data_IF_720238170220
#
_entry.id   IF_720238170220
#
_cell.length_a   1.000
_cell.length_b   1.000
_cell.length_c   1.000
_cell.angle_alpha   90.00
_cell.angle_beta   90.00
_cell.angle_gamma   90.00
#
_symmetry.space_group_name_H-M   'P 1'
#
loop_
_entity.id
_entity.type
_entity.pdbx_description
1 polymer ?
#
# COMPACT_ATOMS: atom_id res chain seq x y z
N UNK A 1 27.00 -58.31 33.86
CA UNK A 1 25.43 -58.74 34.15
C UNK A 1 24.25 -58.04 34.57
N UNK A 2 23.51 -57.78 33.47
CA UNK A 2 21.91 -56.83 33.82
C UNK A 2 21.82 -56.16 32.51
N UNK A 3 20.94 -57.27 31.46
CA UNK A 3 20.01 -56.72 30.49
C UNK A 3 19.33 -55.39 31.02
N UNK A 4 19.64 -54.29 29.49
CA UNK A 4 18.15 -53.17 29.59
C UNK A 4 17.25 -53.38 28.39
N UNK A 5 16.34 -53.87 28.69
CA UNK A 5 14.95 -54.40 27.67
C UNK A 5 14.98 -52.85 27.34
N UNK A 6 15.26 -52.26 25.60
CA UNK A 6 14.50 -51.84 24.34
C UNK A 6 13.18 -51.61 24.66
N UNK A 7 12.39 -50.90 24.54
CA UNK A 7 11.35 -50.74 24.64
C UNK A 7 10.81 -50.30 23.26
N UNK A 8 10.50 -50.80 22.06
CA UNK A 8 10.38 -50.44 20.62
C UNK A 8 9.09 -50.16 20.57
N UNK A 9 8.50 -48.93 20.59
CA UNK A 9 7.28 -48.23 19.95
C UNK A 9 7.06 -48.26 18.15
N UNK A 10 6.13 -49.32 17.95
CA UNK A 10 6.34 -49.98 16.80
C UNK A 10 5.12 -48.32 16.29
N UNK A 11 5.75 -48.03 15.46
CA UNK A 11 5.10 -47.15 14.49
C UNK A 11 3.79 -47.62 13.92
N UNK A 12 2.00 -46.98 14.02
CA UNK A 12 0.92 -47.54 13.11
C UNK A 12 1.26 -46.77 12.09
N UNK A 13 1.38 -47.37 10.40
CA UNK A 13 1.17 -47.42 9.50
C UNK A 13 0.38 -46.08 8.89
N UNK A 14 -0.15 -45.37 8.51
CA UNK A 14 -0.50 -44.27 8.11
C UNK A 14 -1.67 -44.95 7.29
N UNK A 15 -3.33 -44.84 7.26
CA UNK A 15 -4.19 -45.27 6.31
C UNK A 15 -4.04 -44.20 4.90
N UNK A 16 -4.00 -44.92 3.64
CA UNK A 16 -4.17 -44.02 2.35
C UNK A 16 -4.93 -43.39 2.02
N UNK A 17 -6.35 -44.10 2.47
CA UNK A 17 -7.53 -43.47 2.07
C UNK A 17 -8.03 -42.28 2.89
N UNK A 18 -7.52 -41.49 2.52
CA UNK A 18 -8.17 -40.06 3.61
C UNK A 18 -7.70 -39.04 2.04
N UNK A 19 -8.70 -39.36 1.31
CA UNK A 19 -9.01 -38.28 0.28
C UNK A 19 -9.52 -37.32 0.32
N UNK A 20 -9.86 -36.48 1.34
CA UNK A 20 -10.56 -35.22 1.42
C UNK A 20 -10.24 -34.16 0.25
N UNK A 21 -10.60 -34.34 -0.53
CA UNK A 21 -11.44 -33.23 -1.88
C UNK A 21 -11.80 -32.22 -0.88
N UNK A 22 -12.00 -31.07 -0.94
CA UNK A 22 -12.62 -30.69 0.07
C UNK A 22 -13.84 -30.09 -1.09
N UNK A 23 -15.07 -30.67 -0.57
CA UNK A 23 -16.75 -30.14 -1.39
C UNK A 23 -16.14 -28.99 -1.62
N UNK A 24 -16.97 -28.97 -3.39
CA UNK A 24 -17.06 -27.26 -3.89
C UNK A 24 -18.15 -26.48 -2.74
N UNK A 25 -18.56 -27.23 -1.86
CA UNK A 25 -19.53 -26.37 -0.89
C UNK A 25 -18.50 -26.02 0.59
N UNK A 26 -17.55 -26.71 0.67
CA UNK A 26 -16.59 -26.10 1.99
C UNK A 26 -15.44 -25.23 1.27
N UNK A 27 -14.98 -25.07 -0.14
CA UNK A 27 -14.58 -24.39 -0.78
C UNK A 27 -15.63 -22.67 -1.28
N UNK A 28 -17.02 -22.82 -0.89
CA UNK A 28 -17.90 -21.85 -0.88
C UNK A 28 -18.60 -21.33 0.35
N UNK A 29 -18.55 -21.98 1.64
CA UNK A 29 -18.34 -21.88 3.01
C UNK A 29 -17.08 -21.29 3.50
N UNK A 30 -16.09 -21.25 2.83
CA UNK A 30 -14.48 -20.82 2.91
C UNK A 30 -14.40 -19.72 2.33
N UNK A 31 -15.01 -19.23 1.03
CA UNK A 31 -15.53 -18.10 0.75
C UNK A 31 -16.60 -17.23 1.48
N UNK A 32 -17.31 -18.11 2.28
CA UNK A 32 -18.55 -17.30 3.18
C UNK A 32 -18.27 -16.30 3.98
N UNK A 33 -17.23 -16.89 4.95
CA UNK A 33 -16.93 -16.30 5.89
C UNK A 33 -16.61 -14.11 5.16
N UNK A 34 -15.93 -14.35 4.24
CA UNK A 34 -15.47 -12.52 3.99
C UNK A 34 -16.86 -12.01 3.23
N UNK A 35 -17.66 -13.37 2.38
CA UNK A 35 -19.00 -13.05 1.91
C UNK A 35 -20.37 -12.64 2.90
N UNK A 36 -20.27 -13.40 3.82
CA UNK A 36 -21.12 -12.93 5.13
C UNK A 36 -20.77 -11.79 5.62
N UNK A 37 -19.61 -11.33 6.09
CA UNK A 37 -19.38 -10.51 6.46
C UNK A 37 -19.34 -8.97 5.46
N UNK A 38 -19.49 -9.47 4.44
CA UNK A 38 -20.01 -8.50 3.00
C UNK A 38 -21.54 -8.19 2.72
N UNK A 39 -21.94 -9.78 3.01
CA UNK A 39 -23.62 -9.65 3.09
C UNK A 39 -24.61 -8.98 4.25
N UNK A 40 -23.84 -8.53 5.34
CA UNK A 40 -23.87 -8.18 6.21
C UNK A 40 -24.43 -6.59 6.40
N UNK A 41 -23.86 -5.99 5.02
CA UNK A 41 -23.58 -4.68 5.57
C UNK A 41 -24.26 -4.21 3.55
N UNK A 42 -25.70 -4.54 3.58
CA UNK A 42 -25.75 -4.31 1.83
C UNK A 42 -25.63 -2.25 1.59
N UNK A 43 -26.02 -1.49 2.90
CA UNK A 43 -25.52 0.12 2.27
C UNK A 43 -23.98 0.10 2.40
N UNK A 44 -23.17 -0.50 2.55
CA UNK A 44 -22.05 -0.61 1.87
C UNK A 44 -21.45 -0.70 0.38
N UNK A 45 -22.68 -2.13 0.14
CA UNK A 45 -22.32 -2.80 -1.38
C UNK A 45 -22.71 -2.16 -2.08
N UNK A 46 -24.18 -1.41 -1.83
CA UNK A 46 -24.52 0.05 -2.73
C UNK A 46 -23.51 1.04 -2.87
N UNK A 47 -22.70 1.44 -1.82
CA UNK A 47 -21.53 2.60 -1.56
C UNK A 47 -20.66 2.46 -2.46
N UNK A 48 -20.05 0.88 -2.54
CA UNK A 48 -19.38 0.61 -3.04
C UNK A 48 -19.35 0.52 -4.88
N UNK A 49 -21.03 -0.24 -5.17
CA UNK A 49 -21.15 0.10 -6.33
C UNK A 49 -21.66 1.46 -7.44
N UNK A 50 -21.93 2.52 -6.24
CA UNK A 50 -22.10 3.69 -6.34
C UNK A 50 -20.70 4.50 -6.81
N UNK A 51 -19.79 3.98 -6.05
CA UNK A 51 -18.85 4.55 -5.86
C UNK A 51 -18.01 4.34 -7.38
N UNK A 52 -18.32 2.73 -7.53
CA UNK A 52 -17.47 2.18 -9.12
C UNK A 52 -18.41 3.30 -10.05
N UNK A 53 -19.67 2.89 -10.47
CA UNK A 53 -20.45 4.13 -10.93
C UNK A 53 -20.11 5.49 -11.10
N UNK A 54 -20.01 6.03 -10.00
CA UNK A 54 -19.18 7.44 -9.94
C UNK A 54 -17.84 7.27 -10.61
N UNK A 55 -16.91 6.14 -10.16
CA UNK A 55 -15.61 5.83 -10.82
C UNK A 55 -16.08 6.13 -12.63
N UNK A 56 -16.84 5.42 -12.82
CA UNK A 56 -17.57 5.01 -14.60
C UNK A 56 -17.87 6.72 -14.93
N UNK A 57 -18.09 7.65 -13.64
CA UNK A 57 -19.02 9.07 -13.94
C UNK A 57 -17.70 9.65 -13.61
N UNK A 58 -16.65 9.50 -12.89
CA UNK A 58 -15.56 10.57 -12.02
C UNK A 58 -15.60 11.82 -12.93
N UNK A 59 -14.67 12.42 -12.23
CA UNK A 59 -14.19 13.85 -13.18
C UNK A 59 -13.16 13.32 -13.98
N UNK A 60 -13.33 13.79 -14.96
CA UNK A 60 -12.73 13.75 -16.34
C UNK A 60 -11.02 14.62 -15.62
N UNK A 61 -10.26 13.50 -15.54
CA UNK A 61 -8.97 13.81 -15.15
C UNK A 61 -8.02 13.08 -16.16
N UNK A 62 -7.42 14.59 -17.06
CA UNK A 62 -6.59 13.99 -17.97
C UNK A 62 -4.88 14.61 -17.47
N UNK A 63 -4.11 13.44 -16.99
CA UNK A 63 -2.72 13.66 -16.75
C UNK A 63 -1.94 14.70 -17.30
N UNK A 64 -2.10 15.07 -18.77
CA UNK A 64 -1.66 15.92 -19.42
C UNK A 64 -1.93 17.41 -19.43
N UNK A 65 -3.22 17.61 -18.85
CA UNK A 65 -3.46 18.86 -18.94
C UNK A 65 -3.82 19.16 -17.27
N UNK A 66 -4.06 18.70 -16.48
CA UNK A 66 -4.24 18.61 -15.40
C UNK A 66 -3.67 18.88 -13.96
N UNK A 67 -2.21 18.01 -14.56
CA UNK A 67 -0.96 17.94 -13.20
C UNK A 67 -0.51 19.09 -13.91
N UNK A 68 -0.10 20.39 -12.68
CA UNK A 68 0.31 21.49 -12.73
C UNK A 68 2.42 21.32 -12.56
N UNK A 69 2.62 21.90 -13.17
CA UNK A 69 3.90 21.84 -13.48
C UNK A 69 4.71 21.80 -12.53
N UNK A 70 5.41 21.23 -12.20
CA UNK A 70 6.54 20.00 -11.16
C UNK A 70 7.76 20.77 -10.76
N UNK A 71 8.25 21.48 -11.80
CA UNK A 71 9.13 22.45 -11.33
C UNK A 71 9.86 22.86 -10.06
N UNK A 72 11.35 22.82 -9.69
CA UNK A 72 11.57 22.88 -8.68
C UNK A 72 11.04 22.04 -7.69
N UNK A 73 10.52 21.01 -7.75
CA UNK A 73 10.19 20.13 -6.85
C UNK A 73 10.65 18.68 -6.76
N UNK A 74 10.52 17.96 -5.57
CA UNK A 74 11.49 16.64 -5.57
C UNK A 74 10.03 15.77 -5.20
N UNK A 75 10.73 14.90 -5.91
CA UNK A 75 9.06 13.15 -5.45
C UNK A 75 10.00 12.08 -5.37
N UNK A 76 9.34 11.50 -4.01
CA UNK A 76 9.73 9.94 -3.98
C UNK A 76 8.76 9.22 -3.78
N UNK A 77 8.78 7.83 -4.81
CA UNK A 77 7.68 7.13 -5.02
C UNK A 77 7.82 5.80 -4.85
N UNK A 78 7.73 5.13 -4.02
CA UNK A 78 8.00 3.37 -3.11
C UNK A 78 7.22 2.88 -4.33
N UNK A 79 8.44 1.72 -4.39
CA UNK A 79 7.48 0.94 -6.16
C UNK A 79 7.01 1.07 -6.98
N UNK A 80 8.25 2.31 -7.51
CA UNK A 80 8.48 3.19 -8.75
C UNK A 80 8.53 2.00 -10.30
N UNK A 81 9.14 0.95 -9.73
CA UNK A 81 9.78 0.19 -10.59
C UNK A 81 8.59 -0.87 -11.20
N UNK A 82 7.44 -0.96 -11.22
CA UNK A 82 6.06 -1.76 -12.03
C UNK A 82 5.00 -1.09 -11.53
N UNK A 83 4.05 -1.39 -12.47
CA UNK A 83 2.54 -1.18 -11.93
C UNK A 83 1.89 0.04 -12.12
N UNK A 84 1.16 0.95 -10.90
CA UNK A 84 0.68 1.85 -10.80
C UNK A 84 1.91 2.79 -10.32
N UNK A 85 3.26 2.59 -9.49
CA UNK A 85 3.93 3.46 -8.84
C UNK A 85 4.91 3.57 -10.46
N UNK A 86 5.33 2.86 -11.09
CA UNK A 86 6.03 3.23 -12.25
C UNK A 86 5.09 4.16 -13.42
N UNK A 87 3.66 4.11 -13.75
CA UNK A 87 3.04 4.15 -14.47
C UNK A 87 2.62 6.19 -13.64
N UNK A 88 2.55 5.86 -12.46
CA UNK A 88 2.93 7.37 -11.39
C UNK A 88 4.47 7.75 -11.93
N UNK A 89 5.53 7.47 -11.72
CA UNK A 89 6.74 8.03 -12.07
C UNK A 89 6.67 8.97 -13.79
N UNK A 90 6.08 7.87 -15.13
CA UNK A 90 6.06 8.36 -16.03
C UNK A 90 5.53 9.33 -16.21
N UNK A 91 3.93 9.55 -15.97
CA UNK A 91 3.73 10.68 -15.96
C UNK A 91 3.83 11.60 -15.27
N UNK A 92 4.75 11.60 -13.60
CA UNK A 92 5.29 12.69 -13.24
C UNK A 92 6.05 13.74 -13.81
N UNK A 93 7.16 12.46 -13.99
CA UNK A 93 8.13 12.91 -14.91
C UNK A 93 7.94 13.93 -16.07
N UNK A 94 6.88 13.58 -17.20
CA UNK A 94 6.43 14.69 -18.45
C UNK A 94 6.60 16.36 -17.75
N UNK A 95 5.92 16.53 -16.39
CA UNK A 95 5.84 17.67 -15.83
C UNK A 95 6.67 18.31 -14.90
N UNK A 96 7.97 18.29 -15.68
CA UNK A 96 9.57 18.40 -15.40
C UNK A 96 9.35 18.94 -13.71
N UNK A 97 9.48 18.04 -13.08
CA UNK A 97 10.10 17.93 -11.56
C UNK A 97 11.68 18.24 -11.75
N UNK A 98 12.00 18.48 -10.60
CA UNK A 98 13.98 18.52 -10.38
C UNK A 98 14.00 17.22 -10.42
N UNK A 99 13.55 16.74 -9.85
CA UNK A 99 14.03 14.83 -9.37
C UNK A 99 12.89 13.84 -9.12
N UNK A 100 12.69 12.87 -9.26
CA UNK A 100 12.22 11.65 -8.81
C UNK A 100 13.05 10.67 -8.50
N UNK A 101 12.77 10.55 -7.07
CA UNK A 101 13.31 9.31 -6.67
C UNK A 101 12.48 8.18 -6.65
N UNK A 102 12.42 6.67 -7.61
CA UNK A 102 12.07 5.52 -7.71
C UNK A 102 12.88 4.75 -6.46
N UNK A 103 12.21 4.73 -5.48
CA UNK A 103 12.47 3.68 -4.57
C UNK A 103 11.81 2.31 -5.01
N UNK A 104 12.74 1.22 -4.89
CA UNK A 104 12.98 -0.89 -4.86
C UNK A 104 12.99 -1.47 -4.71
N UNK A 105 12.74 -2.28 -4.44
CA UNK A 105 14.03 -3.22 -3.76
C UNK A 105 14.56 -4.09 -4.72
N UNK A 106 14.58 -4.35 -6.07
CA UNK A 106 15.41 -4.99 -6.89
C UNK A 106 16.34 -3.89 -7.60
N UNK A 107 16.92 -4.04 -7.80
CA UNK A 107 18.33 -3.01 -8.58
C UNK A 107 17.71 -3.01 -10.39
N UNK A 108 17.91 -4.57 -11.01
CA UNK A 108 17.77 -4.37 -12.16
C UNK A 108 16.59 -3.91 -12.64
N UNK A 109 15.68 -4.66 -12.21
CA UNK A 109 13.98 -4.23 -12.16
C UNK A 109 14.05 -2.59 -12.50
N UNK A 110 14.36 -2.46 -11.43
CA UNK A 110 14.24 -0.36 -11.30
C UNK A 110 15.02 0.37 -12.10
N UNK A 111 16.43 -0.33 -12.65
CA UNK A 111 16.97 0.43 -13.57
C UNK A 111 16.31 0.54 -15.10
N UNK A 112 15.77 -0.69 -15.02
CA UNK A 112 14.78 -1.47 -16.66
C UNK A 112 13.77 -0.12 -16.42
N UNK A 113 13.00 0.16 -15.31
CA UNK A 113 11.81 1.04 -15.30
C UNK A 113 12.56 2.06 -15.82
N UNK A 114 13.65 2.70 -15.11
CA UNK A 114 13.95 3.90 -15.50
C UNK A 114 14.32 4.18 -16.81
N UNK A 115 14.88 3.06 -17.88
CA UNK A 115 15.54 2.82 -18.67
C UNK A 115 14.10 3.17 -19.72
N UNK A 116 12.93 2.41 -19.26
CA UNK A 116 11.93 2.21 -20.34
C UNK A 116 11.09 3.63 -20.07
N UNK A 117 10.96 4.22 -18.90
CA UNK A 117 10.67 5.52 -18.87
C UNK A 117 11.07 6.51 -19.54
N UNK A 118 12.28 6.64 -19.36
CA UNK A 118 13.64 7.74 -20.26
C UNK A 118 13.15 7.67 -21.54
N UNK A 119 12.96 6.52 -22.67
CA UNK A 119 12.51 6.28 -23.81
C UNK A 119 11.26 6.39 -24.13
N UNK A 120 10.69 6.44 -23.15
CA UNK A 120 9.17 7.18 -23.79
C UNK A 120 9.22 8.76 -23.37
N UNK A 121 9.84 9.51 -22.55
CA UNK A 121 9.41 10.89 -22.62
C UNK A 121 10.04 11.40 -23.38
N UNK A 122 9.82 13.07 -23.55
CA UNK A 122 10.18 13.84 -25.19
C UNK A 122 11.52 14.34 -24.54
N UNK A 123 11.53 14.48 -23.23
CA UNK A 123 12.99 15.39 -22.67
C UNK A 123 13.11 14.19 -21.29
N UNK A 124 14.91 14.16 -21.20
CA UNK A 124 14.81 13.50 -19.93
C UNK A 124 14.76 13.78 -18.93
N UNK A 125 14.46 13.30 -17.94
CA UNK A 125 14.25 13.62 -16.40
C UNK A 125 15.53 13.12 -15.55
N UNK A 126 15.28 13.62 -14.29
CA UNK A 126 16.25 13.44 -13.13
C UNK A 126 15.47 12.60 -12.26
N UNK A 127 16.02 10.99 -12.80
CA UNK A 127 15.16 9.85 -12.35
C UNK A 127 15.91 8.89 -11.21
N UNK A 128 16.07 9.01 -10.43
CA UNK A 128 17.08 8.32 -10.03
C UNK A 128 16.74 7.01 -8.40
N UNK A 129 17.19 5.82 -9.01
CA UNK A 129 17.00 4.43 -8.48
C UNK A 129 17.36 4.92 -6.85
N UNK A 130 16.75 4.48 -5.63
CA UNK A 130 16.84 4.42 -4.42
C UNK A 130 16.68 2.80 -3.81
N UNK A 131 17.67 2.20 -3.42
CA UNK A 131 17.52 1.03 -2.94
C UNK A 131 16.68 0.80 -1.24
N UNK A 132 15.31 -0.10 -1.86
CA UNK A 132 14.47 0.10 -0.88
C UNK A 132 13.73 -0.95 -0.21
N UNK A 133 13.83 -1.74 0.38
CA UNK A 133 13.12 -3.35 1.02
C UNK A 133 12.08 -2.73 2.16
N UNK A 134 10.93 -2.37 2.36
CA UNK A 134 9.93 -2.13 3.41
C UNK A 134 9.83 -3.02 4.33
N UNK A 135 9.98 -4.48 4.32
CA UNK A 135 9.82 -5.65 4.76
C UNK A 135 11.50 -5.84 6.04
N UNK A 136 12.37 -4.92 5.49
CA UNK A 136 13.54 -5.01 6.04
C UNK A 136 14.03 -3.13 6.87
N UNK A 137 13.72 -3.23 7.68
CA UNK A 137 13.83 -1.57 9.12
C UNK A 137 15.32 -0.76 8.87
N UNK A 138 16.32 -1.92 8.84
CA UNK A 138 17.47 -1.66 8.33
C UNK A 138 17.49 -0.99 6.76
N UNK A 139 17.06 -1.83 5.91
CA UNK A 139 16.71 -1.15 4.47
C UNK A 139 16.15 0.23 4.52
N UNK A 140 15.11 0.32 5.32
CA UNK A 140 14.67 1.73 5.34
C UNK A 140 15.56 2.54 6.00
N UNK A 141 15.77 2.44 6.68
CA UNK A 141 17.40 3.29 7.24
C UNK A 141 18.26 3.88 6.61
N UNK A 142 19.02 2.59 5.63
CA UNK A 142 19.83 3.01 4.82
C UNK A 142 19.12 4.06 3.73
N UNK A 143 18.00 3.89 3.05
CA UNK A 143 17.21 4.65 2.29
C UNK A 143 17.36 5.83 2.56
N UNK A 144 16.59 6.19 3.92
CA UNK A 144 16.44 7.62 4.03
C UNK A 144 17.37 8.69 4.31
N UNK A 145 18.67 8.11 4.98
CA UNK A 145 19.82 8.59 5.05
C UNK A 145 20.43 8.55 3.15
N UNK A 146 20.81 7.83 2.82
CA UNK A 146 20.92 8.52 1.55
C UNK A 146 20.16 8.81 0.40
N UNK A 147 19.04 9.17 0.89
CA UNK A 147 17.80 10.48 0.60
C UNK A 147 17.92 11.94 0.93
N UNK A 148 18.75 11.77 2.29
CA UNK A 148 18.69 13.38 2.86
C UNK A 148 19.74 13.24 2.54
N UNK A 149 21.57 12.63 2.18
CA UNK A 149 22.83 13.22 2.16
C UNK A 149 22.85 13.18 0.18
N UNK A 150 21.54 12.99 -0.03
CA UNK A 150 21.32 14.09 -1.62
C UNK A 150 20.08 14.65 -2.10
N UNK A 151 19.79 15.18 -0.98
CA UNK A 151 18.77 16.03 -1.18
C UNK A 151 17.81 16.75 0.04
N UNK A 152 18.54 17.74 -0.02
CA UNK A 152 17.55 18.48 1.49
C UNK A 152 16.24 19.14 1.62
N UNK A 153 15.34 18.54 0.07
CA UNK A 153 14.06 18.95 -0.39
C UNK A 153 13.36 17.51 -0.40
N UNK A 154 12.25 17.37 -0.45
CA UNK A 154 10.70 16.38 -0.46
C UNK A 154 9.30 17.22 -0.52
N UNK A 155 8.75 17.48 -1.84
CA UNK A 155 7.49 17.58 -2.00
C UNK A 155 6.71 16.72 -2.15
N UNK A 156 6.85 15.83 -2.86
CA UNK A 156 5.97 14.75 -3.08
C UNK A 156 6.55 13.34 -2.29
N UNK A 157 5.79 12.92 -1.33
CA UNK A 157 6.11 11.39 -0.67
C UNK A 157 4.85 10.22 -1.20
N UNK A 158 4.89 9.69 -2.68
CA UNK A 158 4.02 8.52 -2.55
C UNK A 158 4.81 7.49 -2.27
N UNK A 159 3.62 6.56 -0.92
CA UNK A 159 3.72 5.58 -0.01
C UNK A 159 2.70 4.48 -0.96
N UNK A 160 3.40 3.86 -1.75
CA UNK A 160 2.86 3.15 -3.26
C UNK A 160 2.87 1.67 -3.18
N UNK A 161 4.49 1.51 -2.56
CA UNK A 161 4.41 -0.02 -2.31
C UNK A 161 3.60 -0.52 -1.49
N UNK A 162 3.53 -1.99 -1.99
CA UNK A 162 2.49 -3.45 -1.35
C UNK A 162 2.21 -4.36 -1.73
N UNK A 163 2.15 -5.38 -0.80
CA UNK A 163 1.76 -6.62 -1.35
C UNK A 163 1.02 -7.15 -0.36
N UNK A 164 0.64 -8.41 -1.03
CA UNK A 164 -0.28 -9.33 -0.53
C UNK A 164 0.28 -11.11 -0.42
N UNK A 165 0.96 -10.98 0.71
CA UNK A 165 1.17 -12.43 1.37
C UNK A 165 0.19 -13.30 1.44
N UNK A 166 0.55 -14.35 0.29
CA UNK A 166 -0.46 -15.56 0.36
C UNK A 166 -0.38 -16.84 1.63
N UNK A 167 0.46 -16.45 2.14
CA UNK A 167 0.94 -17.62 3.28
C UNK A 167 1.08 -16.54 4.66
N UNK A 168 0.91 -16.36 5.85
CA UNK A 168 0.79 -16.45 7.00
C UNK A 168 2.53 -16.04 7.33
N UNK A 169 3.52 -15.02 6.99
CA UNK A 169 4.78 -14.61 7.74
C UNK A 169 4.75 -13.36 8.74
N UNK A 170 6.11 -13.92 9.22
CA UNK A 170 6.57 -12.65 9.40
C UNK A 170 7.79 -11.99 8.73
N UNK A 171 8.18 -10.67 8.85
CA UNK A 171 9.36 -10.27 8.48
C UNK A 171 10.73 -10.29 9.65
N UNK A 172 11.58 -9.72 9.31
CA UNK A 172 12.75 -9.67 10.01
C UNK A 172 12.34 -9.38 11.49
N UNK A 173 11.53 -8.11 11.88
CA UNK A 173 11.32 -7.36 12.71
C UNK A 173 10.45 -8.44 13.60
N UNK A 174 9.94 -9.53 13.61
CA UNK A 174 8.80 -10.26 14.23
C UNK A 174 7.44 -9.83 13.79
N UNK A 175 6.95 -8.85 13.08
CA UNK A 175 5.98 -8.51 12.66
C UNK A 175 5.10 -8.84 11.32
N UNK A 176 3.43 -9.12 11.48
CA UNK A 176 3.19 -9.67 10.15
C UNK A 176 3.66 -8.85 8.83
N UNK A 177 4.24 -10.09 7.84
CA UNK A 177 4.22 -9.65 6.55
C UNK A 177 3.87 -8.18 5.67
N UNK A 178 2.31 -8.60 6.04
CA UNK A 178 1.45 -7.43 4.90
C UNK A 178 2.01 -5.87 5.58
N UNK A 179 1.51 -6.36 7.08
CA UNK A 179 1.14 -4.55 8.06
C UNK A 179 2.99 -4.58 7.96
N UNK A 180 3.88 -5.15 8.10
CA UNK A 180 5.36 -4.80 8.05
C UNK A 180 5.48 -3.82 6.71
N UNK A 181 5.63 -4.59 5.86
CA UNK A 181 5.81 -3.92 4.28
C UNK A 181 4.72 -2.67 3.90
N UNK A 182 3.63 -3.06 4.35
CA UNK A 182 2.84 -1.91 3.40
C UNK A 182 2.45 -0.89 4.39
N UNK A 183 2.84 -0.83 5.85
CA UNK A 183 2.52 0.06 7.39
C UNK A 183 3.56 0.49 7.53
N UNK A 184 4.50 -0.37 8.50
CA UNK A 184 5.30 0.01 9.23
C UNK A 184 6.34 0.35 8.46
N UNK A 185 7.13 -0.12 7.07
CA UNK A 185 7.66 -0.17 6.47
C UNK A 185 7.62 1.66 5.92
N UNK A 186 6.88 1.62 5.54
CA UNK A 186 5.95 3.41 5.03
C UNK A 186 6.18 3.89 6.20
N UNK A 187 5.93 3.48 7.15
CA UNK A 187 5.99 4.52 8.69
C UNK A 187 7.13 5.24 8.97
N UNK A 188 7.95 3.97 9.11
CA UNK A 188 9.65 4.65 9.61
C UNK A 188 10.34 5.05 8.38
N UNK A 189 9.64 4.97 7.26
CA UNK A 189 10.84 6.30 6.34
C UNK A 189 10.03 7.29 6.34
N UNK A 190 8.67 7.55 6.52
CA UNK A 190 7.93 8.87 6.64
C UNK A 190 8.88 9.70 7.85
N UNK A 191 8.87 8.64 9.06
CA UNK A 191 9.48 9.66 10.30
C UNK A 191 11.02 9.94 10.33
N UNK A 192 11.50 8.88 9.27
CA UNK A 192 13.14 9.38 9.02
C UNK A 192 13.09 10.54 7.94
N UNK A 193 11.98 10.79 6.72
CA UNK A 193 12.11 11.67 6.30
C UNK A 193 11.49 13.17 7.04
N UNK A 194 10.65 12.89 7.97
CA UNK A 194 9.78 14.32 8.57
C UNK A 194 10.49 15.33 8.49
N UNK A 195 11.57 15.25 9.00
CA UNK A 195 12.30 16.61 9.29
C UNK A 195 12.68 17.40 8.00
N UNK A 196 12.73 16.43 6.89
CA UNK A 196 13.36 17.09 5.60
C UNK A 196 11.73 17.27 4.69
N UNK A 197 10.01 16.45 5.08
CA UNK A 197 9.27 17.00 4.71
C UNK A 197 8.56 18.53 5.54
N UNK A 198 8.90 18.95 6.58
CA UNK A 198 8.80 20.06 7.95
C UNK A 198 9.40 21.18 7.09
N UNK A 199 10.63 20.90 6.83
CA UNK A 199 11.80 22.06 6.18
C UNK A 199 11.47 22.48 4.84
N UNK A 200 10.43 21.41 3.98
CA UNK A 200 10.25 21.86 2.74
C UNK A 200 9.15 22.62 2.54
N UNK A 201 8.61 22.51 3.90
CA UNK A 201 6.97 22.89 4.11
C UNK A 201 7.10 24.32 4.37
N UNK A 202 8.08 24.78 5.09
CA UNK A 202 8.86 26.05 5.55
C UNK A 202 9.59 26.97 4.01
N UNK A 203 9.16 26.61 2.96
CA UNK A 203 9.23 27.50 1.98
C UNK A 203 8.41 27.90 0.96
N UNK A 204 9.15 29.23 1.07
CA UNK A 204 7.83 29.87 0.30
C UNK A 204 6.62 29.57 -1.05
N UNK A 205 5.56 29.14 -0.75
CA UNK A 205 4.52 28.42 -1.90
C UNK A 205 4.41 27.26 -1.59
N UNK A 206 5.52 26.49 -0.61
CA UNK A 206 5.26 25.12 -0.62
C UNK A 206 4.37 24.31 -0.67
N UNK A 207 3.72 22.69 -1.04
CA UNK A 207 2.66 22.24 -1.28
C UNK A 207 3.17 20.97 -0.75
N UNK A 208 3.60 20.60 -0.02
CA UNK A 208 4.02 19.26 0.50
C UNK A 208 3.35 18.52 0.83
N UNK A 209 3.28 17.04 -0.01
CA UNK A 209 2.27 15.80 0.09
C UNK A 209 3.19 14.65 0.51
N UNK A 210 2.49 13.89 1.40
CA UNK A 210 2.14 12.65 1.77
C UNK A 210 0.81 11.91 1.00
N UNK A 211 0.99 11.30 0.42
CA UNK A 211 -0.01 10.03 -0.40
C UNK A 211 0.27 8.86 -0.20
N UNK A 212 -0.65 8.18 1.00
CA UNK A 212 -0.52 7.02 0.83
C UNK A 212 -2.02 5.84 0.42
N UNK A 213 -0.69 5.19 0.01
CA UNK A 213 -2.08 4.25 -1.04
C UNK A 213 -2.62 3.08 -0.13
N UNK A 214 -3.96 3.43 -0.14
CA UNK A 214 -4.66 2.59 1.12
C UNK A 214 -5.73 1.33 -0.18
N UNK A 215 -6.87 0.86 0.15
CA UNK A 215 -7.40 -0.05 -0.57
C UNK A 215 -9.03 0.02 -0.18
N UNK A 216 -10.06 -0.71 -1.14
CA UNK A 216 -11.19 -1.04 -0.32
C UNK A 216 -11.20 -1.82 0.16
N UNK A 217 -9.90 -2.54 0.38
CA UNK A 217 -9.70 -4.19 1.39
C UNK A 217 -9.55 -3.40 2.99
N UNK A 218 -9.91 -2.47 3.11
CA UNK A 218 -9.56 -1.90 4.46
C UNK A 218 -11.19 -2.61 5.27
N UNK A 219 -12.34 -2.29 4.81
CA UNK A 219 -13.39 -3.14 4.91
C UNK A 219 -13.41 -4.52 5.14
N UNK A 220 -12.68 -5.73 4.94
CA UNK A 220 -12.29 -6.66 5.36
C UNK A 220 -10.78 -6.65 7.02
N UNK A 221 -10.44 -5.26 6.80
CA UNK A 221 -9.97 -5.01 8.05
C UNK A 221 -10.59 -5.98 9.95
N UNK A 222 -9.96 -6.52 10.40
CA UNK A 222 -10.04 -6.63 11.75
C UNK A 222 -10.49 -5.60 12.69
N UNK A 223 -10.77 -5.77 13.92
CA UNK A 223 -10.97 -4.42 15.16
C UNK A 223 -9.13 -4.04 15.09
N UNK A 224 -9.10 -3.13 15.64
CA UNK A 224 -7.49 -2.44 15.79
C UNK A 224 -6.92 -3.25 16.64
N UNK A 225 -7.25 -3.33 18.08
CA UNK A 225 -6.41 -4.56 18.56
C UNK A 225 -5.93 -5.83 18.19
N UNK A 226 -6.63 -6.34 17.04
CA UNK A 226 -6.12 -7.20 16.50
C UNK A 226 -5.26 -6.96 15.15
N UNK A 227 -4.67 -5.69 15.00
CA UNK A 227 -4.38 -5.16 13.75
C UNK A 227 -2.78 -5.18 14.28
N UNK A 228 -2.83 -4.27 15.65
CA UNK A 228 -1.49 -4.07 16.43
C UNK A 228 -1.17 -5.56 17.13
N UNK A 229 -1.43 -6.89 16.51
CA UNK A 229 -1.31 -8.00 16.89
C UNK A 229 -0.93 -9.12 16.08
N UNK A 230 0.41 -9.01 16.11
CA UNK A 230 0.91 -10.45 15.05
C UNK A 230 0.53 -11.26 14.80
N UNK A 231 0.58 -11.85 16.24
CA UNK A 231 0.09 -13.33 16.29
C UNK A 231 -1.69 -13.91 15.90
N UNK A 232 -2.53 -12.43 16.23
CA UNK A 232 -3.96 -12.78 15.59
C UNK A 232 -3.96 -12.52 14.32
N UNK A 233 -3.04 -11.73 13.35
CA UNK A 233 -3.13 -11.80 12.02
C UNK A 233 -2.24 -12.70 11.40
N UNK A 234 -1.27 -13.68 12.51
CA UNK A 234 -1.37 -14.89 11.39
C UNK A 234 -2.01 -16.08 11.77
N UNK A 235 -2.92 -15.89 12.32
CA UNK A 235 -4.20 -17.01 12.15
C UNK A 235 -5.32 -16.49 11.31
N UNK A 236 -5.35 -15.14 10.88
CA UNK A 236 -6.36 -14.57 9.87
C UNK A 236 -5.49 -14.93 7.94
N UNK A 237 -6.95 -14.96 6.86
CA UNK A 237 -6.26 -15.36 6.00
C UNK A 237 -5.97 -14.26 5.19
N UNK A 238 -5.31 -14.17 4.37
CA UNK A 238 -4.76 -13.19 3.58
C UNK A 238 -5.16 -12.27 3.00
N UNK A 239 -6.46 -12.29 2.79
CA UNK A 239 -7.41 -10.52 2.64
C UNK A 239 -7.55 -10.02 3.78
N UNK A 240 -7.71 -10.81 4.84
CA UNK A 240 -7.84 -10.15 6.11
C UNK A 240 -6.38 -9.24 6.84
N UNK A 241 -5.34 -9.76 6.61
CA UNK A 241 -4.39 -9.37 7.29
C UNK A 241 -3.92 -8.21 6.08
N UNK A 242 -3.98 -8.38 4.78
CA UNK A 242 -4.26 -7.09 3.62
C UNK A 242 -4.48 -6.15 3.60
N UNK A 243 -5.96 -6.77 4.08
CA UNK A 243 -7.41 -5.49 4.48
C UNK A 243 -6.25 -4.76 6.01
N UNK A 244 -5.92 -5.57 6.84
CA UNK A 244 -5.32 -4.53 8.29
C UNK A 244 -4.25 -3.50 8.09
N UNK A 245 -3.33 -4.09 6.79
CA UNK A 245 -2.76 -3.12 6.53
C UNK A 245 -3.15 -1.93 5.89
N UNK A 246 -4.48 -2.32 4.90
CA UNK A 246 -4.99 -0.78 4.21
C UNK A 246 -5.48 0.10 5.43
N UNK A 247 -5.91 -0.77 6.30
CA UNK A 247 -7.07 0.53 7.48
C UNK A 247 -6.00 0.93 8.03
N UNK A 248 -4.27 0.33 8.52
CA UNK A 248 -3.46 1.23 9.14
C UNK A 248 -3.28 2.19 8.02
N UNK A 249 -2.80 1.92 7.10
CA UNK A 249 -2.32 3.21 6.27
C UNK A 249 -3.50 4.11 5.96
N UNK A 250 -4.54 4.11 6.01
CA UNK A 250 -5.94 5.01 5.94
C UNK A 250 -5.74 6.00 7.55
N UNK A 251 -5.79 5.20 8.78
CA UNK A 251 -5.36 5.86 9.62
C UNK A 251 -4.27 6.31 9.59
N UNK A 252 -2.87 5.91 9.47
CA UNK A 252 -1.71 6.59 9.73
C UNK A 252 -1.87 8.13 9.01
N UNK A 253 -2.59 7.97 7.23
CA UNK A 253 -2.62 9.37 6.58
C UNK A 253 -3.09 10.43 7.63
N UNK A 254 -4.52 10.23 8.49
CA UNK A 254 -5.29 10.82 9.08
C UNK A 254 -4.74 11.22 10.50
N UNK A 255 -3.76 10.12 10.91
CA UNK A 255 -3.27 11.22 12.38
C UNK A 255 -1.85 11.70 11.72
N UNK A 256 -1.24 11.35 10.59
CA UNK A 256 -0.26 12.67 10.21
C UNK A 256 -0.67 13.58 9.93
N UNK A 257 -1.65 13.76 8.98
CA UNK A 257 -2.32 14.98 8.69
C UNK A 257 -2.58 15.89 10.27
N UNK A 258 -2.98 15.07 11.70
CA UNK A 258 -3.57 15.75 12.66
C UNK A 258 -2.37 15.95 13.14
N UNK A 259 -1.15 15.53 13.00
CA UNK A 259 0.25 15.66 13.85
C UNK A 259 0.99 16.82 13.31
N UNK A 260 0.90 16.79 12.28
CA UNK A 260 1.76 17.66 10.77
C UNK A 260 0.99 18.62 10.39
N UNK A 261 0.23 19.70 10.83
CA UNK A 261 -0.82 20.33 9.81
C UNK A 261 -0.09 21.40 8.40
N UNK A 262 1.30 21.48 8.59
CA UNK A 262 1.89 22.30 7.32
C UNK A 262 2.14 21.16 6.28
N UNK A 263 1.70 19.93 6.46
CA UNK A 263 1.74 18.95 5.25
C UNK A 263 0.24 18.39 4.84
N UNK A 264 0.14 17.95 3.80
CA UNK A 264 -0.70 17.62 3.04
C UNK A 264 -0.53 15.87 3.16
N UNK A 265 -1.79 15.25 3.76
CA UNK A 265 -0.92 13.82 4.16
C UNK A 265 -2.72 13.30 3.64
N UNK A 266 -2.60 12.60 2.83
CA UNK A 266 -3.88 12.09 2.20
C UNK A 266 -4.10 10.27 1.78
N UNK A 267 -4.99 9.59 2.35
CA UNK A 267 -4.90 8.30 1.80
C UNK A 267 -6.08 8.04 0.49
N UNK A 268 -5.65 7.34 -0.26
CA UNK A 268 -6.28 7.27 -1.86
C UNK A 268 -6.70 5.59 -2.22
N UNK A 269 -7.89 5.32 -2.46
CA UNK A 269 -7.49 4.23 -3.42
C UNK A 269 -7.45 3.99 -4.76
N UNK A 270 -6.79 3.02 -5.22
CA UNK A 270 -6.21 3.82 -6.79
C UNK A 270 -7.20 2.84 -7.91
N UNK A 271 -8.39 2.60 -7.61
CA UNK A 271 -9.55 1.71 -8.32
C UNK A 271 -9.04 0.33 -8.54
N UNK A 272 -10.08 -0.22 -8.67
CA UNK A 272 -10.14 -1.81 -9.28
C UNK A 272 -9.43 -2.48 -9.99
N UNK A 273 -7.88 -2.78 -9.99
CA UNK A 273 -6.82 -2.96 -10.89
C UNK A 273 -6.45 -4.17 -10.41
N UNK A 274 -6.56 -5.54 -11.72
CA UNK A 274 -5.82 -6.42 -11.97
C UNK A 274 -3.91 -6.36 -12.19
N UNK A 275 -3.39 -5.77 -11.08
CA UNK A 275 -1.94 -5.96 -11.06
C UNK A 275 -1.33 -7.05 -10.73
N UNK A 276 0.12 -7.49 -11.20
CA UNK A 276 0.54 -8.56 -11.03
C UNK A 276 0.62 -8.73 -9.47
N UNK A 277 0.21 -8.17 -8.36
CA UNK A 277 -0.28 -8.32 -6.61
C UNK A 277 -1.18 -9.42 -6.68
N UNK A 278 -1.94 -9.55 -7.74
CA UNK A 278 -3.36 -10.99 -7.98
C UNK A 278 -2.53 -12.14 -8.33
N UNK A 279 -1.72 -11.94 -9.28
CA UNK A 279 -1.14 -13.02 -9.89
C UNK A 279 -0.61 -14.23 -8.57
N UNK A 280 -0.14 -13.62 -8.09
CA UNK A 280 0.19 -15.21 -7.22
C UNK A 280 -1.12 -15.79 -6.40
N UNK A 281 -2.10 -14.88 -6.82
CA UNK A 281 -3.30 -16.07 -5.75
C UNK A 281 -4.24 -16.04 -6.78
N UNK A 282 -4.44 -15.80 -8.09
CA UNK A 282 -4.72 -16.32 -9.13
C UNK A 282 -4.53 -17.91 -9.62
N UNK A 283 -3.45 -18.33 -9.50
CA UNK A 283 -2.47 -19.35 -9.81
C UNK A 283 -3.22 -20.79 -8.60
N UNK A 284 -3.55 -20.33 -7.25
CA UNK A 284 -3.84 -21.16 -6.58
C UNK A 284 -5.16 -21.76 -6.61
N UNK A 285 -6.26 -21.47 -7.22
CA UNK A 285 -8.18 -21.11 -7.34
C UNK A 285 -8.24 -21.43 -8.58
N UNK A 286 -8.60 -22.19 -9.50
CA UNK A 286 -9.33 -22.54 -10.40
C UNK A 286 -10.33 -21.12 -10.70
N UNK A 287 -11.74 -21.66 -9.54
CA UNK A 287 -12.96 -20.69 -9.63
C UNK A 287 -12.45 -19.16 -9.48
N UNK A 288 -11.13 -18.75 -9.15
CA UNK A 288 -10.88 -17.23 -9.28
C UNK A 288 -10.44 -16.83 -10.61
N UNK A 289 -9.37 -17.95 -10.89
CA UNK A 289 -9.24 -18.34 -13.26
C UNK A 289 -10.43 -17.30 -13.68
N UNK A 290 -11.16 -18.51 -13.14
CA UNK A 290 -12.77 -18.24 -14.46
C UNK A 290 -13.54 -17.27 -14.30
N UNK A 291 -13.16 -16.62 -12.77
CA UNK A 291 -14.05 -15.26 -12.72
C UNK A 291 -13.31 -14.40 -12.96
N UNK A 292 -11.86 -14.65 -13.12
CA UNK A 292 -10.79 -13.89 -13.43
C UNK A 292 -10.87 -13.21 -15.07
N UNK A 293 -11.67 -13.79 -16.03
CA UNK A 293 -12.04 -13.38 -17.30
C UNK A 293 -13.20 -12.94 -17.48
N UNK A 294 -13.91 -12.73 -16.65
CA UNK A 294 -15.28 -11.72 -16.42
C UNK A 294 -14.48 -10.90 -15.46
N UNK A 295 -13.44 -10.57 -14.94
CA UNK A 295 -13.37 -9.60 -14.11
C UNK A 295 -12.53 -8.73 -14.92
N UNK A 296 -11.88 -9.31 -15.63
CA UNK A 296 -10.92 -8.17 -17.08
C UNK A 296 -11.72 -7.62 -17.70
N UNK A 297 -13.20 -7.84 -18.04
CA UNK A 297 -13.61 -6.76 -18.62
C UNK A 297 -14.62 -5.43 -17.74
N UNK A 298 -13.98 -5.73 -16.84
CA UNK A 298 -14.38 -4.24 -15.56
C UNK A 298 -13.07 -4.05 -14.63
N UNK A 299 -12.03 -4.41 -15.16
CA UNK A 299 -10.32 -3.81 -14.74
C UNK A 299 -10.35 -2.89 -15.37
N UNK A 300 -9.51 -1.89 -14.80
CA UNK A 300 -9.36 -0.55 -15.17
C UNK A 300 -7.96 -0.91 -15.49
N UNK A 301 -6.89 -0.26 -16.56
CA UNK A 301 -5.43 -0.27 -16.98
C UNK A 301 -4.70 0.54 -15.86
N UNK A 302 -3.41 -0.10 -15.73
CA UNK A 302 -2.17 0.34 -15.14
C UNK A 302 -2.42 1.96 -15.17
N UNK A 303 -2.93 3.05 -16.42
CA UNK A 303 -2.85 4.02 -16.13
C UNK A 303 -4.30 4.58 -16.14
N UNK A 304 -5.48 3.92 -16.00
CA UNK A 304 -6.48 4.56 -15.61
C UNK A 304 -6.29 4.40 -13.84
N UNK A 305 -5.74 3.05 -13.44
CA UNK A 305 -5.80 2.98 -11.79
C UNK A 305 -4.81 4.20 -11.40
N UNK A 306 -3.97 4.43 -12.27
CA UNK A 306 -2.99 5.62 -11.72
C UNK A 306 -3.49 7.17 -11.11
N UNK A 307 -4.61 7.21 -12.43
CA UNK A 307 -5.31 8.51 -12.00
C UNK A 307 -5.44 9.51 -10.77
N UNK A 308 -5.82 8.56 -9.86
CA UNK A 308 -6.00 8.79 -8.29
C UNK A 308 -4.83 9.46 -7.38
N UNK A 309 -3.49 8.68 -7.96
CA UNK A 309 -2.19 9.18 -7.60
C UNK A 309 -1.83 10.47 -8.39
N UNK A 310 -1.78 10.66 -9.21
CA UNK A 310 -1.50 11.97 -10.19
C UNK A 310 -1.99 12.74 -10.29
N UNK A 311 -3.68 12.91 -9.81
CA UNK A 311 -4.50 13.88 -9.47
C UNK A 311 -4.27 14.44 -7.69
N UNK A 312 -4.10 13.20 -6.94
CA UNK A 312 -3.38 13.73 -5.60
C UNK A 312 -1.82 14.20 -5.79
N UNK A 313 -1.01 13.72 -6.24
CA UNK A 313 -0.03 14.48 -6.24
C UNK A 313 0.35 15.75 -6.96
N UNK A 314 -0.24 15.73 -8.65
CA UNK A 314 -0.14 16.85 -9.32
C UNK A 314 -1.53 17.81 -9.80
N UNK A 315 -2.45 18.20 -8.43
CA UNK A 315 -3.35 18.68 -8.94
C UNK A 315 -3.31 19.92 -7.84
N UNK A 316 -4.15 20.95 -8.56
CA UNK A 316 -3.55 22.64 -7.92
C UNK A 316 -3.71 22.62 -6.50
N UNK A 317 -2.95 23.41 -5.62
CA UNK A 317 -2.75 23.65 -4.53
C UNK A 317 -4.27 23.80 -3.99
N UNK A 318 -4.84 23.39 -2.49
CA UNK A 318 -6.29 23.88 -2.23
C UNK A 318 -6.56 22.41 -2.53
N UNK A 319 -6.50 21.73 -3.43
CA UNK A 319 -7.87 20.27 -3.86
C UNK A 319 -7.88 19.40 -3.22
N UNK A 320 -6.88 19.31 -2.32
CA UNK A 320 -6.88 18.16 -1.39
C UNK A 320 -7.01 18.53 -0.06
N UNK A 321 -7.78 17.91 0.56
CA UNK A 321 -8.28 18.05 2.10
C UNK A 321 -7.65 17.07 3.15
N UNK A 322 -6.25 18.15 3.66
CA UNK A 322 -5.19 16.81 4.66
C UNK A 322 -6.34 16.10 5.82
N UNK A 323 -5.58 14.93 5.61
CA UNK A 323 -6.67 13.66 6.49
C UNK A 323 -7.95 13.35 5.85
N UNK A 324 -7.88 13.32 4.84
CA UNK A 324 -8.94 12.60 4.06
C UNK A 324 -8.69 11.54 3.11
N UNK A 325 -9.68 9.94 3.18
CA UNK A 325 -9.63 9.16 1.85
C UNK A 325 -10.41 9.31 1.15
N UNK A 326 -9.73 9.30 -0.52
CA UNK A 326 -10.26 9.62 -1.79
C UNK A 326 -10.65 8.27 -2.68
N UNK A 327 -11.51 8.72 -3.35
CA UNK A 327 -11.79 7.27 -4.20
C UNK A 327 -11.40 8.04 -5.72
N UNK A 328 -11.60 7.07 -6.67
CA UNK A 328 -11.09 7.59 -8.15
C UNK A 328 -12.07 8.54 -8.64
N UNK A 329 -12.15 9.46 -9.43
CA UNK A 329 -10.71 10.10 -9.03
C UNK A 329 -10.82 11.47 -8.45
N UNK A 330 -9.99 11.72 -7.18
CA UNK A 330 -10.23 12.87 -6.55
C UNK A 330 -12.07 13.02 -5.58
N UNK A 331 -12.68 11.85 -5.46
CA UNK A 331 -13.62 12.17 -4.87
C UNK A 331 -13.90 11.70 -3.05
N UNK A 332 -13.72 12.44 -2.58
CA UNK A 332 -13.24 12.80 -0.80
C UNK A 332 -15.15 12.87 -0.14
N UNK A 333 -14.68 13.08 1.08
CA UNK A 333 -16.25 13.35 2.02
C UNK A 333 -16.79 12.19 2.08
N UNK A 334 -15.87 10.74 2.55
CA UNK A 334 -16.25 9.38 2.71
C UNK A 334 -16.36 9.43 4.10
N UNK A 335 -17.53 9.31 5.05
CA UNK A 335 -17.13 9.26 6.30
C UNK A 335 -17.12 7.39 6.59
N UNK A 336 -15.78 8.19 7.18
CA UNK A 336 -14.57 6.16 7.46
C UNK A 336 -14.58 6.38 9.06
N UNK A 337 -15.08 5.50 9.89
CA UNK A 337 -14.22 5.02 11.27
C UNK A 337 -12.97 5.10 11.33
N UNK A 338 -12.36 4.57 10.29
CA UNK A 338 -10.61 4.56 10.62
C UNK A 338 -9.83 5.73 10.34
N UNK A 339 -10.51 6.72 9.43
CA UNK A 339 -10.08 8.12 9.32
C UNK A 339 -10.86 8.85 10.83
N UNK A 340 -12.15 9.14 10.94
CA UNK A 340 -12.18 9.58 11.78
C UNK A 340 -11.87 9.14 13.50
N UNK A 341 -11.33 8.00 13.91
CA UNK A 341 -11.40 7.78 15.21
C UNK A 341 -9.81 8.69 15.33
N UNK A 342 -9.93 9.18 16.36
CA UNK A 342 -8.72 10.22 16.55
C UNK A 342 -8.18 8.84 17.91
N UNK A 343 -8.55 8.16 18.81
CA UNK A 343 -8.08 6.96 20.16
C UNK A 343 -7.51 6.31 18.71
N UNK A 344 -8.00 5.82 17.68
CA UNK A 344 -7.27 4.89 16.70
C UNK A 344 -6.04 5.15 16.19
N UNK A 345 -5.94 6.67 15.80
CA UNK A 345 -5.11 7.08 15.11
C UNK A 345 -3.84 7.23 16.28
N UNK A 346 -4.23 7.62 17.57
CA UNK A 346 -3.17 8.04 18.31
C UNK A 346 -2.41 6.47 18.67
N UNK A 347 -3.55 5.70 19.14
CA UNK A 347 -2.85 4.04 19.40
C UNK A 347 -2.43 3.55 18.56
N UNK A 348 -2.32 3.46 17.06
CA UNK A 348 -1.79 3.36 15.89
C UNK A 348 -0.33 3.67 15.64
N UNK A 349 -0.24 4.82 15.84
CA UNK A 349 0.65 5.63 16.12
C UNK A 349 2.00 5.18 17.20
N UNK A 350 1.24 5.43 18.33
CA UNK A 350 2.48 5.03 19.55
C UNK A 350 2.64 3.51 18.89
N UNK A 351 2.10 2.85 18.94
CA UNK A 351 2.16 1.51 18.47
C UNK A 351 3.15 1.48 17.64
N UNK A 352 3.33 1.77 16.47
CA UNK A 352 3.88 2.32 15.18
C UNK A 352 5.48 2.56 15.63
N UNK A 353 5.91 3.96 16.34
CA UNK A 353 6.61 4.60 16.64
C UNK A 353 7.41 3.04 17.73
N UNK A 354 6.60 2.60 18.45
CA UNK A 354 7.55 1.54 19.27
C UNK A 354 8.11 0.61 18.52
N UNK A 355 7.66 -0.46 17.60
CA UNK A 355 7.82 -1.22 16.52
C UNK A 355 9.20 -0.74 16.09
N UNK A 356 9.31 0.34 15.74
CA UNK A 356 10.24 0.74 14.34
C UNK A 356 11.25 1.97 15.75
N UNK A 357 10.91 1.91 16.68
CA UNK A 357 11.85 2.34 18.24
C UNK A 357 13.77 2.61 17.71
N UNK A 358 13.86 1.31 17.89
CA UNK A 358 15.62 1.30 17.14
C UNK A 358 16.66 1.27 16.00
N UNK A 359 15.11 1.82 15.17
CA UNK A 359 15.59 2.37 14.00
C UNK A 359 15.51 3.60 13.54
N UNK A 360 15.16 4.62 13.92
CA UNK A 360 14.65 5.77 14.40
C UNK A 360 16.23 6.49 15.00
N UNK A 361 16.82 6.16 15.71
CA UNK A 361 18.00 6.49 16.70
C UNK A 361 19.05 6.93 15.69
N UNK A 362 19.82 7.68 15.42
CA UNK A 362 21.18 8.33 14.76
C UNK A 362 21.98 6.92 15.21
#
# INVERSE_FOLDING_TARGET
MAEGKGNNVAATPLNPDAQNTPSVLQGLLALGTPLSRFALFPGEQIKLLCSNIRQMMGRKFDPEKDIVDQSGKVLLITGGNAGLGKEAVLQLAKHHPDRIYLAARNPDKARAAIEEIQKTLPQPADIRYLPLDLSSFPSVRRAAQQFVSDSDRLDTLILNAGIIAPQPSTAESGHELNLCTNHLGHFLLTKLLLPTLVKTAERENADVRVITIGSMAWQMAPPLSSILSTNTLLSENQYVRYGASKAANMVFAAELARRYPQLVSVSLHPGVIFTGLYDATSALNPVIGMSAKVLKLVTTSEQQGTLNHLWAAGSKIGTLKSGEYYTPVGVGGWKNKWVEDKEAGKKLWEWSEEAVSEYQKD
#
